data_IF_907222868279
#
_entry.id   IF_907222868279
#
_cell.length_a   1.000
_cell.length_b   1.000
_cell.length_c   1.000
_cell.angle_alpha   90.00
_cell.angle_beta   90.00
_cell.angle_gamma   90.00
#
_symmetry.space_group_name_H-M   'P 1'
#
loop_
_entity.id
_entity.type
_entity.pdbx_description
1 polymer ?
#
# COMPACT_ATOMS: atom_id res chain seq x y z
N UNK A 1 -7.32 4.10 -4.15
CA UNK A 1 -8.23 4.93 -2.94
C UNK A 1 -9.41 5.35 -3.26
N UNK A 2 -10.02 4.86 -1.88
CA UNK A 2 -11.89 5.14 -1.99
C UNK A 2 -11.72 5.99 -0.86
N UNK A 3 -12.62 7.17 -1.26
CA UNK A 3 -12.44 8.68 -0.34
C UNK A 3 -14.04 8.78 -0.28
N UNK A 4 -14.44 9.67 0.87
CA UNK A 4 -15.78 9.78 1.14
C UNK A 4 -16.40 10.99 0.55
N UNK A 5 -17.38 12.01 0.95
CA UNK A 5 -17.65 12.40 0.37
C UNK A 5 -17.09 14.34 0.69
N UNK A 6 -16.01 13.69 1.85
CA UNK A 6 -15.45 14.95 2.26
C UNK A 6 -13.97 15.00 1.65
N UNK A 7 -13.52 13.68 0.84
CA UNK A 7 -12.69 13.37 0.03
C UNK A 7 -11.29 13.23 1.06
N UNK A 8 -11.64 12.24 2.11
CA UNK A 8 -10.75 11.88 3.10
C UNK A 8 -10.96 10.19 2.86
N UNK A 9 -9.81 9.84 3.31
CA UNK A 9 -9.80 8.30 2.60
C UNK A 9 -10.15 7.42 3.49
N UNK A 10 -10.70 6.27 2.84
CA UNK A 10 -11.52 5.62 3.70
C UNK A 10 -11.38 4.34 3.43
N UNK A 11 -10.77 3.77 2.53
CA UNK A 11 -10.12 2.72 1.74
C UNK A 11 -9.46 2.37 0.65
N UNK A 12 -8.52 1.48 0.22
CA UNK A 12 -7.72 0.67 -0.40
C UNK A 12 -7.90 -0.75 -0.99
N UNK A 13 -7.84 -0.86 -2.42
CA UNK A 13 -8.31 -1.97 -3.26
C UNK A 13 -7.20 -1.88 -4.39
N UNK A 14 -6.24 -3.19 -4.04
CA UNK A 14 -4.91 -2.99 -4.89
C UNK A 14 -5.01 -4.48 -5.43
N UNK A 15 -4.04 -4.63 -6.64
CA UNK A 15 -3.75 -6.01 -6.97
C UNK A 15 -3.79 -7.00 -6.29
N UNK A 16 -2.70 -6.94 -5.07
CA UNK A 16 -2.51 -7.62 -4.44
C UNK A 16 -4.56 -8.17 -3.54
N UNK A 17 -5.10 -7.28 -3.12
CA UNK A 17 -6.38 -7.97 -3.04
C UNK A 17 -7.52 -8.79 -3.62
N UNK A 18 -7.02 -8.21 -5.20
CA UNK A 18 -7.84 -8.86 -6.26
C UNK A 18 -6.84 -10.35 -6.67
N UNK A 19 -6.08 -10.71 -6.60
CA UNK A 19 -5.54 -11.78 -7.03
C UNK A 19 -5.77 -13.17 -5.36
N UNK A 20 -5.65 -11.96 -4.06
CA UNK A 20 -6.15 -12.95 -2.94
C UNK A 20 -7.59 -13.22 -3.33
N UNK A 21 -8.85 -12.76 -3.69
CA UNK A 21 -9.95 -12.95 -3.82
C UNK A 21 -10.29 -14.17 -5.14
N UNK A 22 -8.94 -14.08 -5.52
CA UNK A 22 -8.81 -15.24 -7.19
C UNK A 22 -8.66 -16.45 -6.52
N UNK A 23 -7.69 -16.09 -5.43
CA UNK A 23 -7.11 -17.44 -5.13
C UNK A 23 -7.64 -18.19 -3.74
N UNK A 24 -8.49 -17.43 -3.35
CA UNK A 24 -9.45 -17.69 -2.43
C UNK A 24 -10.87 -18.62 -2.90
N UNK A 25 -11.10 -18.10 -4.23
CA UNK A 25 -12.05 -19.02 -4.86
C UNK A 25 -13.40 -18.07 -5.12
N UNK A 26 -13.48 -16.64 -4.42
CA UNK A 26 -13.86 -15.96 -3.77
C UNK A 26 -14.67 -15.06 -5.04
N UNK A 27 -15.11 -16.11 -6.05
CA UNK A 27 -15.77 -15.21 -7.37
C UNK A 27 -17.13 -14.18 -7.55
N UNK A 28 -17.85 -14.43 -6.48
CA UNK A 28 -18.92 -13.96 -6.19
C UNK A 28 -18.50 -12.64 -5.68
N UNK A 29 -17.72 -12.51 -4.88
CA UNK A 29 -16.92 -11.25 -4.38
C UNK A 29 -16.76 -9.96 -5.33
N UNK A 30 -16.68 -10.62 -6.79
CA UNK A 30 -16.16 -9.72 -7.34
C UNK A 30 -17.35 -9.29 -7.77
N UNK A 31 -18.42 -9.40 -7.77
CA UNK A 31 -19.56 -8.73 -7.91
C UNK A 31 -20.46 -7.64 -6.85
N UNK A 32 -19.75 -7.72 -5.86
CA UNK A 32 -20.26 -6.87 -4.86
C UNK A 32 -19.70 -5.34 -5.49
N UNK A 33 -20.15 -4.00 -4.35
CA UNK A 33 -19.35 -3.24 -4.39
C UNK A 33 -17.92 -2.96 -3.44
N UNK A 34 -17.32 -2.31 -3.81
CA UNK A 34 -15.65 -2.03 -3.76
C UNK A 34 -15.86 -2.16 -2.46
N UNK A 35 -16.17 -1.16 -2.30
CA UNK A 35 -16.36 -1.35 -0.35
C UNK A 35 -16.89 -2.20 0.81
N UNK A 36 -17.13 -3.11 0.25
CA UNK A 36 -17.36 -4.65 0.55
C UNK A 36 -16.25 -5.36 1.02
N UNK A 37 -15.43 -4.89 -0.15
CA UNK A 37 -13.94 -6.37 -0.21
C UNK A 37 -13.00 -5.25 -0.47
N UNK A 38 -13.15 -4.00 0.10
CA UNK A 38 -11.43 -3.14 0.09
C UNK A 38 -11.07 -3.19 1.25
N UNK A 39 -9.92 -2.89 1.23
CA UNK A 39 -9.19 -2.87 3.18
C UNK A 39 -9.41 -1.41 3.43
N UNK A 40 -10.01 -1.85 4.62
CA UNK A 40 -10.73 -0.30 5.49
C UNK A 40 -9.57 0.01 6.24
N UNK A 41 -9.42 1.55 6.82
CA UNK A 41 -8.21 2.27 7.20
C UNK A 41 -6.78 1.85 7.02
N UNK A 42 -6.57 1.84 6.03
CA UNK A 42 -5.46 1.49 5.65
C UNK A 42 -4.28 2.16 6.30
N UNK A 43 -3.29 1.49 5.97
CA UNK A 43 -2.21 2.13 6.78
C UNK A 43 -1.64 3.37 6.11
N UNK A 44 -1.30 4.65 6.14
CA UNK A 44 -0.85 6.21 5.46
C UNK A 44 0.51 6.49 5.89
N UNK A 45 0.59 6.87 5.21
CA UNK A 45 2.09 8.03 5.93
C UNK A 45 1.79 9.73 5.36
N UNK A 46 2.38 10.73 5.65
CA UNK A 46 2.42 11.70 5.33
C UNK A 46 3.35 12.40 4.23
N UNK A 47 3.45 13.25 3.54
CA UNK A 47 4.36 13.98 2.45
C UNK A 47 5.62 14.04 2.89
N UNK A 48 5.60 14.36 4.40
CA UNK A 48 6.94 14.94 4.77
C UNK A 48 8.12 13.61 5.46
N UNK A 49 6.96 12.44 5.53
CA UNK A 49 8.05 11.17 6.55
C UNK A 49 8.79 10.85 5.28
N UNK A 50 9.99 10.74 5.57
CA UNK A 50 11.22 10.20 5.03
C UNK A 50 11.01 9.30 4.21
N UNK A 51 11.49 9.29 3.08
CA UNK A 51 11.63 7.58 1.98
C UNK A 51 11.69 6.62 3.13
N UNK A 52 13.04 6.39 3.80
CA UNK A 52 13.95 5.38 4.53
C UNK A 52 12.42 4.41 5.32
N UNK A 53 11.71 5.95 6.23
CA UNK A 53 10.55 5.54 7.26
C UNK A 53 9.49 4.72 6.37
N UNK A 54 8.74 5.09 5.53
CA UNK A 54 8.17 4.98 4.47
C UNK A 54 8.38 3.26 3.95
N UNK A 55 9.45 3.08 3.35
CA UNK A 55 10.11 1.74 3.20
C UNK A 55 9.97 0.61 4.05
N UNK A 56 10.36 0.99 5.39
CA UNK A 56 10.31 -0.13 6.53
C UNK A 56 8.61 -0.26 7.03
N UNK A 57 7.70 0.98 7.00
CA UNK A 57 6.37 0.77 7.05
C UNK A 57 5.94 -0.79 5.67
N UNK A 58 5.91 -0.29 4.53
CA UNK A 58 6.14 -1.53 3.63
C UNK A 58 6.80 -3.00 3.53
N UNK A 59 8.00 -2.87 4.21
CA UNK A 59 8.50 -3.77 4.92
C UNK A 59 7.99 -4.83 6.11
N UNK A 60 7.65 -4.01 7.24
CA UNK A 60 7.11 -4.22 8.24
C UNK A 60 5.59 -5.37 8.41
N UNK A 61 4.68 -4.37 7.50
CA UNK A 61 3.84 -4.72 7.21
C UNK A 61 3.33 -5.74 5.84
N UNK A 62 4.46 -5.84 5.15
CA UNK A 62 4.60 -6.72 3.62
C UNK A 62 3.64 -5.93 2.89
N UNK A 63 3.18 -4.93 3.05
CA UNK A 63 2.73 -4.20 1.88
C UNK A 63 2.80 -3.89 0.60
N UNK A 64 2.61 -3.21 -0.73
CA UNK A 64 3.61 -2.78 -1.53
C UNK A 64 3.10 -1.45 -1.77
N UNK A 65 2.17 -1.09 -1.01
CA UNK A 65 1.24 0.72 -1.61
C UNK A 65 0.51 0.87 -0.18
N UNK A 66 1.67 2.39 0.20
CA UNK A 66 0.72 3.45 1.12
C UNK A 66 0.65 4.75 0.75
N UNK A 67 -0.96 4.82 1.06
CA UNK A 67 -1.43 6.35 0.72
C UNK A 67 -0.39 7.57 0.92
N UNK A 68 -0.39 8.43 0.41
CA UNK A 68 -0.21 9.90 1.01
C UNK A 68 -1.19 10.58 1.58
N UNK A 69 -1.03 11.16 3.00
CA UNK A 69 -2.67 12.21 3.31
C UNK A 69 -1.89 13.43 3.64
N UNK A 70 -2.99 13.98 3.63
CA UNK A 70 -2.65 15.04 4.43
C UNK A 70 -3.33 15.54 5.88
N UNK A 71 -2.80 16.32 6.68
CA UNK A 71 -3.34 16.52 7.60
C UNK A 71 -4.52 16.14 8.08
N UNK A 72 -5.67 16.37 6.79
CA UNK A 72 -7.48 15.96 7.44
C UNK A 72 -7.39 14.94 6.72
N UNK A 73 -6.51 13.96 6.79
CA UNK A 73 -7.22 12.53 6.38
C UNK A 73 -6.95 12.42 4.32
N UNK A 74 -7.01 13.48 3.81
CA UNK A 74 -7.27 13.44 2.68
C UNK A 74 -6.12 13.03 1.54
N UNK A 75 -6.31 11.83 0.65
CA UNK A 75 -5.33 11.75 0.05
C UNK A 75 -4.61 12.31 -0.90
N UNK A 76 -3.36 12.43 -0.91
CA UNK A 76 -2.24 13.34 -1.93
C UNK A 76 -2.07 13.10 -2.73
N UNK A 77 -1.45 11.61 -2.43
CA UNK A 77 -0.26 10.66 -3.13
C UNK A 77 -0.44 9.38 -2.99
N UNK A 78 0.07 8.25 -3.62
CA UNK A 78 0.31 7.05 -3.42
C UNK A 78 1.65 6.51 -3.83
N UNK A 79 2.31 5.93 -2.49
CA UNK A 79 3.20 5.42 -2.71
C UNK A 79 3.82 4.02 -2.72
N UNK A 80 4.42 3.50 -4.32
CA UNK A 80 4.00 2.11 -4.68
C UNK A 80 5.69 1.89 -4.63
N UNK A 81 5.38 0.45 -3.88
CA UNK A 81 6.69 0.04 -3.76
C UNK A 81 7.95 -0.21 -4.84
N UNK A 82 7.05 -0.09 -6.39
CA UNK A 82 8.13 0.10 -7.57
C UNK A 82 8.35 1.43 -7.93
N UNK A 83 7.91 2.43 -7.05
CA UNK A 83 8.37 3.74 -7.03
C UNK A 83 9.62 3.73 -6.45
N UNK A 84 9.64 3.00 -5.10
CA UNK A 84 11.34 3.37 -4.19
C UNK A 84 12.30 2.20 -5.15
N UNK A 85 12.06 1.16 -5.73
CA UNK A 85 12.76 0.19 -5.89
C UNK A 85 14.07 0.74 -6.66
N UNK A 86 13.13 1.34 -7.66
CA UNK A 86 14.63 2.38 -8.82
C UNK A 86 15.75 2.94 -8.25
N UNK A 87 15.49 3.45 -6.23
CA UNK A 87 15.93 4.34 -5.64
C UNK A 87 16.98 3.81 -4.64
N UNK A 88 16.63 2.30 -4.53
CA UNK A 88 17.58 1.78 -3.70
C UNK A 88 18.91 1.12 -4.20
N UNK A 89 20.05 0.88 -3.57
CA UNK A 89 21.44 -0.12 -3.98
C UNK A 89 20.88 -1.39 -4.55
N UNK A 90 21.75 -1.97 -5.38
CA UNK A 90 20.91 -3.19 -6.18
C UNK A 90 21.23 -4.21 -5.25
N UNK A 91 21.72 -4.19 -3.90
CA UNK A 91 21.70 -5.30 -3.08
C UNK A 91 20.04 -5.49 -2.64
N UNK A 92 19.88 -3.91 -2.07
CA UNK A 92 18.55 -3.79 -1.91
C UNK A 92 17.69 -4.39 -2.22
N UNK A 93 17.69 -3.83 -3.88
CA UNK A 93 16.57 -4.38 -4.91
C UNK A 93 16.12 -5.45 -5.08
N UNK A 94 17.12 -6.67 -5.15
CA UNK A 94 17.10 -7.58 -5.00
C UNK A 94 16.69 -8.35 -3.68
N UNK A 95 16.60 -7.82 -2.50
CA UNK A 95 15.43 -8.11 -1.60
C UNK A 95 14.24 -8.04 -1.28
N UNK A 96 14.16 -6.83 -2.04
CA UNK A 96 12.58 -6.32 -2.24
C UNK A 96 12.41 -6.95 -3.18
N UNK A 97 12.72 -7.43 -4.24
CA UNK A 97 12.03 -8.01 -5.17
C UNK A 97 11.68 -9.53 -4.96
N UNK A 98 12.57 -10.36 -3.70
CA UNK A 98 12.40 -11.56 -3.58
C UNK A 98 11.40 -11.94 -2.05
N UNK A 99 10.97 -10.75 -1.86
CA UNK A 99 10.22 -10.16 -0.91
C UNK A 99 10.46 -10.44 1.14
N UNK A 100 11.95 -10.43 0.53
CA UNK A 100 12.95 -10.48 1.81
C UNK A 100 13.32 -9.03 2.19
N UNK A 101 12.69 -8.50 2.88
CA UNK A 101 12.82 -6.56 3.19
C UNK A 101 14.11 -7.47 4.43
N UNK A 102 14.79 -5.74 4.10
CA UNK A 102 15.89 -5.78 4.69
C UNK A 102 15.88 -4.50 5.82
N UNK A 103 15.10 -3.62 5.22
CA UNK A 103 15.12 -2.19 6.13
C UNK A 103 14.75 -2.60 7.59
N UNK A 104 13.68 -3.29 7.86
CA UNK A 104 13.38 -3.64 9.36
C UNK A 104 15.02 -3.77 10.17
N UNK A 105 16.14 -4.18 9.83
CA UNK A 105 16.99 -3.66 10.40
C UNK A 105 17.74 -2.53 10.86
N UNK A 106 16.20 -1.57 10.75
CA UNK A 106 16.94 -0.46 10.58
C UNK A 106 16.66 0.28 12.01
#
# INVERSE_FOLDING_TARGET
MLVDQEQRLRGLFTDSDLARLIEQRRDEALDRPVNEVMTTEPRTVTRDMPILEAVALLARHKISELPVIDSEGRPVGLLDITDVIGMLPVEARESVERGTWIAASA
#
